data_IF_900473041839
#
_entry.id   IF_900473041839
#
_cell.length_a   1.000
_cell.length_b   1.000
_cell.length_c   1.000
_cell.angle_alpha   90.00
_cell.angle_beta   90.00
_cell.angle_gamma   90.00
#
_symmetry.space_group_name_H-M   'P 1'
#
loop_
_entity.id
_entity.type
_entity.pdbx_description
1 polymer ?
#
# COMPACT_ATOMS: atom_id res chain seq x y z
N UNK A 1 31.74 -15.31 -7.89
CA UNK A 1 30.47 -13.51 -7.91
C UNK A 1 29.62 -13.54 -6.24
N UNK A 2 29.43 -14.54 -5.62
CA UNK A 2 28.82 -14.20 -4.28
C UNK A 2 29.80 -13.48 -3.02
N UNK A 3 30.87 -13.64 -3.54
CA UNK A 3 32.40 -13.48 -2.21
C UNK A 3 32.36 -11.59 -2.79
N UNK A 4 32.45 -11.40 -3.92
CA UNK A 4 32.70 -10.14 -4.66
C UNK A 4 31.62 -9.35 -4.15
N UNK A 5 30.53 -9.55 -4.50
CA UNK A 5 29.16 -8.74 -3.86
C UNK A 5 29.06 -8.08 -2.23
N UNK A 6 29.20 -9.05 -1.76
CA UNK A 6 29.36 -9.23 0.20
C UNK A 6 30.86 -8.13 -0.25
N UNK A 7 31.72 -7.80 -0.86
CA UNK A 7 32.93 -7.12 -0.65
C UNK A 7 32.53 -5.81 -1.21
N UNK A 8 31.90 -5.53 -1.84
CA UNK A 8 31.53 -4.61 -2.92
C UNK A 8 30.57 -3.69 -1.92
N UNK A 9 29.43 -4.21 -1.35
CA UNK A 9 28.58 -3.94 -0.02
C UNK A 9 29.11 -3.33 1.39
N UNK A 10 30.06 -4.06 1.60
CA UNK A 10 31.12 -3.75 3.14
C UNK A 10 32.01 -2.37 2.43
N UNK A 11 32.37 -2.59 1.46
CA UNK A 11 33.17 -1.08 1.28
C UNK A 11 32.41 -0.03 1.03
N UNK A 12 31.12 -0.24 0.05
CA UNK A 12 29.77 0.76 0.00
C UNK A 12 29.19 1.39 1.50
N UNK A 13 29.30 0.37 2.72
CA UNK A 13 28.63 0.57 4.06
C UNK A 13 30.06 1.02 4.63
N UNK A 14 31.48 1.20 4.58
CA UNK A 14 32.50 1.88 5.48
C UNK A 14 32.68 3.20 4.88
N UNK A 15 32.62 3.40 3.49
CA UNK A 15 32.62 4.32 2.70
C UNK A 15 31.72 5.68 2.94
N UNK A 16 29.83 4.83 2.94
CA UNK A 16 28.91 5.93 3.85
C UNK A 16 29.08 6.11 5.10
N UNK A 17 29.75 5.25 5.83
CA UNK A 17 30.13 5.48 7.26
C UNK A 17 31.14 6.72 7.67
N UNK A 18 32.14 6.94 6.91
CA UNK A 18 32.80 7.91 7.01
C UNK A 18 32.71 9.41 6.23
N UNK A 19 31.62 9.24 5.41
CA UNK A 19 31.46 9.90 5.02
C UNK A 19 30.26 10.70 6.17
N UNK A 20 29.29 10.12 6.64
CA UNK A 20 28.20 10.49 7.78
C UNK A 20 29.14 10.84 8.75
N UNK A 21 29.72 9.85 9.33
CA UNK A 21 30.64 10.07 10.94
C UNK A 21 30.48 11.30 11.15
N UNK A 22 30.80 12.08 10.86
CA UNK A 22 31.22 13.89 11.18
C UNK A 22 29.72 14.25 11.39
N UNK A 23 28.62 13.95 11.29
CA UNK A 23 27.64 14.64 11.59
C UNK A 23 26.54 13.78 12.43
N UNK A 24 27.02 12.49 12.77
CA UNK A 24 25.89 11.75 13.17
C UNK A 24 26.87 11.47 14.76
N UNK A 25 25.35 12.28 15.47
CA UNK A 25 24.98 12.36 17.08
C UNK A 25 24.55 10.86 17.67
N UNK A 26 23.89 10.01 17.17
CA UNK A 26 23.74 8.77 17.32
C UNK A 26 23.33 8.19 16.31
N UNK A 27 23.75 6.52 16.05
CA UNK A 27 23.47 5.57 15.05
C UNK A 27 23.10 4.09 15.95
N UNK A 28 21.41 3.80 14.72
CA UNK A 28 21.24 2.91 15.45
C UNK A 28 21.48 1.84 13.93
N UNK A 29 21.71 0.79 14.55
CA UNK A 29 22.04 -0.58 13.68
C UNK A 29 21.35 -1.85 13.73
N UNK A 30 20.13 -1.88 12.41
CA UNK A 30 18.96 -3.26 12.63
C UNK A 30 20.07 -4.53 12.23
N UNK A 31 20.24 -5.17 12.63
CA UNK A 31 20.79 -6.69 12.27
C UNK A 31 19.43 -7.39 12.09
N UNK A 32 18.70 -7.75 10.64
CA UNK A 32 17.89 -8.72 9.54
C UNK A 32 18.48 -9.89 9.63
N UNK A 33 17.91 -11.58 10.45
CA UNK A 33 18.44 -12.38 9.84
C UNK A 33 17.04 -13.30 9.01
N UNK A 34 16.73 -13.32 8.31
CA UNK A 34 15.47 -13.71 7.37
C UNK A 34 15.93 -15.16 6.46
N UNK A 35 14.62 -15.99 7.28
CA UNK A 35 14.58 -17.33 6.72
C UNK A 35 13.20 -17.65 6.58
N UNK A 36 13.39 -18.85 5.68
CA UNK A 36 11.71 -19.24 5.48
C UNK A 36 11.06 -20.22 6.38
N UNK A 37 11.90 -20.34 7.19
CA UNK A 37 11.36 -21.13 8.44
C UNK A 37 11.06 -20.42 9.40
N UNK A 38 10.16 -20.88 10.79
CA UNK A 38 9.67 -20.60 12.00
C UNK A 38 10.99 -19.49 12.96
N UNK A 39 10.68 -18.44 13.01
CA UNK A 39 11.92 -17.81 14.06
C UNK A 39 12.50 -18.66 15.36
N UNK A 40 11.84 -19.49 15.88
CA UNK A 40 11.71 -19.78 16.92
C UNK A 40 12.60 -21.04 16.62
N UNK A 41 12.93 -21.49 15.38
CA UNK A 41 13.14 -22.62 15.37
C UNK A 41 14.78 -22.04 14.79
N UNK A 42 15.04 -21.26 14.32
CA UNK A 42 16.65 -20.70 14.49
C UNK A 42 17.57 -21.40 15.00
N UNK A 43 18.63 -22.46 14.54
CA UNK A 43 19.76 -23.32 15.02
C UNK A 43 19.95 -22.12 16.32
N UNK A 44 20.50 -22.91 17.18
CA UNK A 44 21.50 -22.07 18.29
C UNK A 44 22.73 -21.31 17.92
N UNK A 45 23.67 -22.20 16.88
CA UNK A 45 24.89 -21.95 16.63
C UNK A 45 24.65 -20.28 15.98
N UNK A 46 23.28 -20.46 15.11
CA UNK A 46 23.28 -19.38 14.30
C UNK A 46 22.63 -17.79 15.61
N UNK A 47 21.72 -18.18 16.14
CA UNK A 47 21.51 -17.39 17.15
C UNK A 47 23.11 -17.10 18.22
N UNK A 48 23.95 -17.80 18.31
CA UNK A 48 25.15 -17.37 18.58
C UNK A 48 25.96 -16.40 18.05
N UNK A 49 25.96 -16.86 16.72
CA UNK A 49 26.73 -15.80 15.89
C UNK A 49 25.90 -14.88 15.76
N UNK A 50 24.53 -14.35 15.64
CA UNK A 50 23.92 -13.59 15.88
C UNK A 50 24.24 -12.12 16.75
N UNK A 51 24.11 -12.82 18.32
CA UNK A 51 24.75 -11.86 19.42
C UNK A 51 25.91 -11.88 19.25
N UNK A 52 27.63 -12.25 18.87
CA UNK A 52 28.44 -12.36 18.39
C UNK A 52 28.28 -10.81 17.36
N UNK A 53 27.91 -10.69 16.15
CA UNK A 53 27.46 -9.75 15.53
C UNK A 53 26.66 -8.65 16.19
N UNK A 54 26.03 -8.62 17.02
CA UNK A 54 25.16 -7.35 17.85
C UNK A 54 26.28 -6.88 18.90
N UNK A 55 27.56 -7.73 19.74
CA UNK A 55 28.39 -7.56 20.69
C UNK A 55 29.22 -6.73 20.01
N UNK A 56 29.90 -7.32 18.44
CA UNK A 56 30.53 -6.48 17.65
C UNK A 56 30.60 -5.21 17.21
N UNK A 57 29.39 -4.91 16.55
CA UNK A 57 28.78 -3.52 16.24
C UNK A 57 28.74 -2.87 17.44
N UNK A 58 28.41 -3.17 18.79
CA UNK A 58 28.55 -1.94 19.52
C UNK A 58 29.67 -1.99 19.87
N UNK A 59 30.73 -2.69 19.91
CA UNK A 59 32.07 -2.54 19.82
C UNK A 59 33.00 -1.43 19.14
N UNK A 60 32.31 -1.85 18.01
CA UNK A 60 33.00 -0.99 17.03
C UNK A 60 32.31 0.79 17.26
N UNK A 61 31.18 0.47 17.40
CA UNK A 61 30.57 2.35 16.91
C UNK A 61 30.38 2.54 18.57
N UNK A 62 30.92 3.50 19.32
CA UNK A 62 30.59 3.87 20.81
C UNK A 62 29.38 4.37 20.97
N UNK A 63 28.60 5.31 19.69
CA UNK A 63 27.90 6.08 19.89
C UNK A 63 26.75 5.01 19.26
N UNK A 64 26.33 4.23 18.92
CA UNK A 64 25.86 3.00 18.53
C UNK A 64 24.62 2.32 19.60
N UNK A 65 23.43 1.83 18.63
CA UNK A 65 22.74 0.97 19.32
C UNK A 65 22.41 -0.05 18.45
N UNK A 66 22.78 -1.50 18.18
CA UNK A 66 22.75 -2.26 17.96
C UNK A 66 21.93 -3.18 17.97
N UNK A 67 20.62 -3.69 17.29
CA UNK A 67 19.91 -4.81 17.53
C UNK A 67 19.97 -6.21 16.68
N UNK A 68 20.12 -6.99 16.82
CA UNK A 68 19.89 -8.58 16.03
C UNK A 68 18.76 -9.22 16.22
N UNK A 69 17.68 -8.76 15.04
CA UNK A 69 16.58 -9.97 15.18
C UNK A 69 16.43 -10.75 13.84
N UNK A 70 15.91 -12.66 14.27
CA UNK A 70 15.59 -13.31 13.49
C UNK A 70 14.18 -13.01 13.30
N UNK A 71 13.83 -13.22 11.84
CA UNK A 71 12.23 -13.27 11.04
C UNK A 71 12.09 -14.20 10.21
N UNK A 72 11.26 -14.91 10.82
CA UNK A 72 10.37 -16.15 9.87
C UNK A 72 9.67 -16.08 9.11
N UNK A 73 9.11 -16.85 8.26
CA UNK A 73 8.10 -16.20 7.64
C UNK A 73 6.96 -16.16 8.16
N UNK A 74 6.18 -16.43 9.20
CA UNK A 74 5.30 -15.26 10.29
C UNK A 74 5.56 -14.06 10.31
N UNK A 75 6.41 -13.84 10.82
CA UNK A 75 6.98 -12.25 10.84
C UNK A 75 7.50 -11.41 9.79
N UNK A 76 7.54 -12.07 8.23
CA UNK A 76 8.21 -11.66 7.27
C UNK A 76 6.67 -11.27 6.78
N UNK A 77 5.60 -12.56 6.56
CA UNK A 77 3.80 -11.62 6.41
C UNK A 77 3.92 -10.86 6.78
N UNK A 78 3.84 -11.09 8.35
CA UNK A 78 3.29 -9.68 9.24
C UNK A 78 4.14 -8.48 8.73
N UNK A 79 5.14 -8.27 8.31
CA UNK A 79 6.31 -7.43 7.90
C UNK A 79 5.77 -6.34 6.29
N UNK A 80 5.24 -7.80 5.73
CA UNK A 80 5.06 -7.92 4.55
C UNK A 80 3.33 -6.68 4.46
N UNK A 81 2.73 -7.36 5.17
CA UNK A 81 1.06 -7.41 5.58
C UNK A 81 0.87 -5.88 6.67
N UNK A 82 1.94 -5.50 7.47
CA UNK A 82 1.99 -4.43 7.82
C UNK A 82 2.46 -3.15 6.90
N UNK A 83 1.20 -2.40 6.82
CA UNK A 83 1.04 -1.50 5.18
C UNK A 83 2.11 -0.30 5.90
N UNK A 84 2.92 0.38 4.96
CA UNK A 84 3.36 1.40 4.57
C UNK A 84 2.21 2.39 5.07
N UNK A 85 1.32 2.43 5.89
CA UNK A 85 0.08 3.43 5.63
C UNK A 85 0.39 4.99 6.54
N UNK A 86 1.02 5.56 5.93
CA UNK A 86 0.99 7.04 6.17
C UNK A 86 -0.89 7.23 5.68
N UNK A 87 -0.85 8.63 6.69
CA UNK A 87 -2.23 9.09 6.46
C UNK A 87 -2.06 8.93 4.77
N UNK A 88 -3.47 9.23 3.91
CA UNK A 88 -3.51 9.46 2.62
C UNK A 88 -4.63 10.32 2.24
N UNK A 89 -4.36 11.38 1.41
CA UNK A 89 -5.32 11.96 1.26
C UNK A 89 -6.49 12.06 0.14
N UNK A 90 -7.48 12.11 0.14
CA UNK A 90 -8.25 12.05 -1.12
C UNK A 90 -8.82 13.08 -1.09
N UNK A 91 -8.80 13.56 -2.29
CA UNK A 91 -9.62 14.73 -3.01
C UNK A 91 -10.97 14.57 -3.03
N UNK A 92 -11.97 15.06 -2.91
CA UNK A 92 -13.70 14.67 -3.23
C UNK A 92 -14.19 16.25 -3.81
N UNK A 93 -15.27 15.65 -4.62
CA UNK A 93 -15.72 17.11 -5.44
C UNK A 93 -17.70 17.37 -4.43
N UNK A 94 -18.14 16.53 -4.33
CA UNK A 94 -19.21 16.21 -3.21
C UNK A 94 -19.26 15.03 -2.77
N UNK A 95 -20.11 15.08 -1.77
CA UNK A 95 -20.59 13.94 -1.28
C UNK A 95 -21.25 14.62 0.60
N UNK A 96 -21.39 13.37 1.29
CA UNK A 96 -22.25 13.23 2.25
C UNK A 96 -21.56 12.32 3.14
N UNK A 97 -21.72 12.43 4.09
CA UNK A 97 -21.16 11.90 5.76
C UNK A 97 -22.26 11.22 6.08
N UNK A 98 -22.07 10.01 6.36
CA UNK A 98 -23.07 9.51 7.34
C UNK A 98 -22.83 8.19 8.38
N UNK A 99 -22.89 8.75 9.91
CA UNK A 99 -22.08 8.60 11.10
C UNK A 99 -20.38 9.16 10.82
N UNK A 100 -19.74 7.73 10.76
CA UNK A 100 -18.33 7.59 10.17
C UNK A 100 -18.16 7.43 8.69
N UNK A 101 -18.88 6.88 8.56
CA UNK A 101 -18.67 6.48 7.05
C UNK A 101 -19.16 7.70 5.89
N UNK A 102 -18.60 7.74 4.62
CA UNK A 102 -18.78 8.51 3.91
C UNK A 102 -18.96 7.87 2.68
N UNK A 103 -19.94 9.25 1.19
CA UNK A 103 -20.32 8.55 0.06
C UNK A 103 -19.72 9.22 -0.71
N UNK A 104 -19.03 9.45 -1.84
CA UNK A 104 -18.66 10.81 -2.04
C UNK A 104 -18.21 10.38 -3.22
N UNK A 105 -18.52 11.91 -4.32
CA UNK A 105 -17.88 11.34 -5.78
C UNK A 105 -16.79 12.63 -6.13
N UNK A 106 -15.48 11.18 -6.38
CA UNK A 106 -14.39 11.95 -6.40
C UNK A 106 -13.98 12.36 -8.11
N UNK A 107 -13.27 13.13 -8.34
CA UNK A 107 -12.81 13.47 -9.99
C UNK A 107 -11.84 12.32 -10.23
N UNK A 108 -12.39 11.77 -11.74
CA UNK A 108 -11.47 10.84 -12.62
C UNK A 108 -9.96 11.19 -11.88
N UNK A 109 -9.42 12.47 -12.43
CA UNK A 109 -7.72 12.47 -12.04
C UNK A 109 -7.66 12.67 -10.70
N UNK A 110 -8.36 13.16 -9.86
CA UNK A 110 -8.00 12.83 -8.28
C UNK A 110 -7.79 11.98 -7.47
N UNK A 111 -9.21 10.55 -8.07
CA UNK A 111 -8.66 9.38 -8.22
C UNK A 111 -7.55 8.82 -8.45
N UNK A 112 -7.32 8.83 -9.67
CA UNK A 112 -5.92 8.44 -10.07
C UNK A 112 -4.82 8.59 -9.58
N UNK A 113 -4.65 9.78 -8.84
CA UNK A 113 -3.37 10.28 -8.04
C UNK A 113 -3.97 9.83 -6.26
N UNK A 114 -4.55 9.83 -6.01
CA UNK A 114 -4.94 9.03 -4.76
C UNK A 114 -4.19 7.51 -5.04
N UNK A 115 -4.41 6.40 -5.79
CA UNK A 115 -4.24 5.20 -5.95
C UNK A 115 -3.13 5.04 -6.86
N UNK A 116 -1.78 6.30 -7.20
CA UNK A 116 -0.86 6.34 -7.46
C UNK A 116 0.38 7.04 -6.62
N UNK A 117 1.35 6.51 -6.74
CA UNK A 117 2.44 7.57 -5.67
C UNK A 117 3.08 8.06 -6.76
N UNK A 118 4.28 9.12 -6.22
CA UNK A 118 5.16 9.66 -6.81
C UNK A 118 5.78 9.38 -8.06
N UNK A 119 5.39 7.93 -8.58
CA UNK A 119 6.56 7.61 -9.71
C UNK A 119 5.26 7.36 -10.51
N UNK A 120 4.15 7.61 -10.43
CA UNK A 120 2.78 7.34 -11.11
C UNK A 120 2.90 5.69 -11.15
N UNK A 121 3.08 4.47 -9.75
CA UNK A 121 2.99 3.43 -10.00
C UNK A 121 1.43 3.18 -8.97
N UNK A 122 1.40 2.18 -9.34
CA UNK A 122 -0.22 1.68 -8.40
C UNK A 122 0.31 1.32 -7.26
N UNK A 123 -0.54 1.92 -6.07
CA UNK A 123 -0.63 1.50 -5.03
C UNK A 123 -0.98 0.10 -4.72
N UNK A 124 -0.09 -0.55 -4.66
CA UNK A 124 -0.68 -2.21 -4.57
C UNK A 124 -0.98 -2.93 -3.84
N UNK A 125 -0.23 -2.17 -2.23
CA UNK A 125 -0.82 -3.09 -1.05
C UNK A 125 -2.46 -2.11 -0.97
N UNK A 126 -3.25 -0.96 -1.60
CA UNK A 126 -4.31 -1.10 -1.32
C UNK A 126 -5.28 -2.44 -1.38
N UNK A 127 -5.08 -3.10 -2.55
CA UNK A 127 -5.72 -4.70 -2.89
C UNK A 127 -5.10 -5.51 -1.99
N UNK A 128 -4.44 -5.93 -1.54
CA UNK A 128 -3.59 -7.02 -0.46
C UNK A 128 -5.09 -7.87 -0.13
N UNK A 129 -6.04 -7.46 0.63
CA UNK A 129 -7.04 -8.69 1.23
C UNK A 129 -8.02 -8.81 -0.10
N UNK A 130 -7.88 -8.06 -1.06
CA UNK A 130 -8.96 -8.31 -2.25
C UNK A 130 -8.64 -9.87 -2.97
N UNK A 131 -9.74 -10.69 -2.17
CA UNK A 131 -9.92 -12.06 -3.10
C UNK A 131 -9.40 -12.45 -4.60
N UNK A 132 -9.94 -11.81 -5.22
CA UNK A 132 -9.57 -11.34 -6.69
C UNK A 132 -8.93 -10.80 -7.17
N UNK A 133 -7.89 -11.72 -7.97
CA UNK A 133 -6.83 -10.97 -9.46
C UNK A 133 -7.84 -10.37 -10.19
N UNK A 134 -7.03 -9.14 -10.57
CA UNK A 134 -7.43 -8.45 -12.22
C UNK A 134 -7.41 -9.38 -13.33
N UNK A 135 -8.70 -9.28 -13.59
CA UNK A 135 -8.85 -10.31 -14.74
C UNK A 135 -8.17 -10.33 -16.31
N UNK A 136 -7.55 -8.97 -16.29
CA UNK A 136 -6.92 -8.47 -17.62
C UNK A 136 -8.04 -8.19 -18.59
N UNK A 137 -7.77 -8.37 -19.59
CA UNK A 137 -8.60 -7.91 -20.46
C UNK A 137 -10.20 -8.86 -21.04
N UNK A 138 -10.69 -8.20 -20.02
CA UNK A 138 -12.68 -9.41 -20.06
C UNK A 138 -13.43 -7.98 -20.52
N UNK A 139 -14.88 -8.59 -21.09
CA UNK A 139 -15.64 -7.64 -21.42
C UNK A 139 -16.17 -6.76 -20.38
N UNK A 140 -15.33 -6.93 -19.10
CA UNK A 140 -16.27 -5.64 -18.38
C UNK A 140 -15.20 -4.60 -17.85
N UNK A 141 -13.69 -5.19 -18.72
CA UNK A 141 -12.61 -3.89 -18.67
C UNK A 141 -12.77 -3.07 -19.71
N UNK A 142 -13.32 -3.95 -20.68
CA UNK A 142 -13.57 -3.05 -21.99
C UNK A 142 -14.81 -2.29 -21.75
N UNK A 143 -15.48 -2.79 -21.65
CA UNK A 143 -17.23 -1.69 -21.48
C UNK A 143 -16.76 -0.69 -20.22
N UNK A 144 -15.79 -0.55 -19.71
CA UNK A 144 -15.52 0.65 -18.52
C UNK A 144 -14.73 1.51 -19.51
N UNK A 145 -13.44 0.73 -19.76
CA UNK A 145 -12.61 1.68 -21.04
C UNK A 145 -13.56 2.13 -21.84
N UNK A 146 -14.23 1.51 -22.41
CA UNK A 146 -14.83 2.21 -23.85
C UNK A 146 -15.87 3.69 -22.99
N UNK A 147 -16.47 3.34 -21.97
CA UNK A 147 -17.24 4.76 -20.84
C UNK A 147 -16.01 5.52 -20.36
N UNK A 148 -14.85 5.48 -20.53
CA UNK A 148 -13.35 6.18 -20.10
C UNK A 148 -12.85 7.26 -21.53
N UNK A 149 -12.87 6.23 -22.34
CA UNK A 149 -12.91 6.97 -24.01
C UNK A 149 -14.09 7.97 -24.07
N UNK A 150 -15.13 7.66 -23.91
CA UNK A 150 -16.34 7.83 -24.77
C UNK A 150 -16.70 9.62 -24.43
N UNK A 151 -16.72 10.20 -25.08
CA UNK A 151 -16.94 11.71 -25.29
C UNK A 151 -18.73 11.94 -24.87
N UNK A 152 -19.19 11.13 -24.67
CA UNK A 152 -20.74 11.53 -24.56
C UNK A 152 -21.24 12.33 -23.17
N UNK A 153 -22.05 13.01 -22.98
CA UNK A 153 -21.97 13.36 -21.77
C UNK A 153 -22.81 12.81 -20.50
N UNK A 154 -22.67 11.52 -20.60
CA UNK A 154 -22.99 10.73 -19.47
C UNK A 154 -21.89 11.22 -17.84
N UNK A 155 -21.96 11.33 -16.80
CA UNK A 155 -21.30 10.90 -16.35
C UNK A 155 -20.21 9.51 -15.69
N UNK A 156 -19.23 9.43 -15.60
CA UNK A 156 -18.85 7.71 -15.33
C UNK A 156 -19.55 7.29 -14.34
N UNK A 157 -19.40 7.86 -13.06
CA UNK A 157 -19.74 7.50 -11.80
C UNK A 157 -21.37 6.77 -11.89
N UNK A 158 -22.27 7.44 -13.46
CA UNK A 158 -23.67 6.72 -13.26
C UNK A 158 -23.85 5.23 -14.06
N UNK A 159 -22.67 5.20 -15.15
CA UNK A 159 -22.04 3.78 -15.43
C UNK A 159 -21.26 2.77 -15.56
N UNK A 160 -21.15 2.72 -13.52
CA UNK A 160 -20.68 2.41 -12.38
C UNK A 160 -21.02 1.65 -11.36
N UNK A 161 -20.75 0.95 -10.75
CA UNK A 161 -21.12 0.12 -9.65
C UNK A 161 -19.91 1.32 -8.26
N UNK A 162 -18.99 1.74 -8.60
CA UNK A 162 -18.43 2.78 -7.71
C UNK A 162 -17.37 1.63 -7.23
N UNK A 163 -16.67 2.45 -6.03
CA UNK A 163 -15.54 1.83 -5.53
C UNK A 163 -15.99 1.66 -4.04
N UNK A 164 -15.63 0.25 -3.38
CA UNK A 164 -15.56 0.13 -1.74
C UNK A 164 -14.23 0.69 -0.84
N UNK A 165 -13.88 1.57 0.00
CA UNK A 165 -13.01 1.60 0.73
C UNK A 165 -12.99 0.94 1.51
N UNK A 166 -12.76 0.63 2.51
CA UNK A 166 -12.36 0.25 3.77
C UNK A 166 -11.51 1.01 4.94
N UNK A 167 -11.68 1.45 5.96
CA UNK A 167 -10.28 2.23 6.33
C UNK A 167 -10.32 2.12 7.92
N UNK A 168 -9.30 2.58 8.43
CA UNK A 168 -9.30 2.15 9.77
C UNK A 168 -9.85 3.90 11.17
N UNK A 169 -9.67 4.56 10.06
CA UNK A 169 -10.03 6.43 10.35
C UNK A 169 -10.36 7.00 9.19
N UNK A 170 -11.38 7.81 9.08
CA UNK A 170 -11.21 8.94 7.70
C UNK A 170 -12.16 9.82 8.33
N UNK A 171 -11.44 11.44 8.28
CA UNK A 171 -12.02 13.10 8.97
C UNK A 171 -11.80 13.66 7.42
N UNK A 172 -12.99 14.39 7.23
CA UNK A 172 -12.85 15.67 6.57
C UNK A 172 -12.79 17.00 6.40
N UNK A 173 -11.69 17.42 5.52
CA UNK A 173 -11.13 18.66 5.75
C UNK A 173 -11.50 19.31 4.50
N UNK A 174 -12.10 20.64 4.61
CA UNK A 174 -12.83 20.99 3.59
C UNK A 174 -13.07 20.14 2.04
N UNK A 175 -12.32 19.91 1.03
CA UNK A 175 -12.99 18.99 0.31
C UNK A 175 -11.52 17.65 0.34
N UNK A 176 -10.82 17.55 1.37
CA UNK A 176 -10.21 16.42 1.42
C UNK A 176 -10.48 15.54 2.34
N UNK A 177 -10.51 14.06 2.44
CA UNK A 177 -10.98 12.78 3.02
C UNK A 177 -9.50 12.30 3.84
N UNK A 178 -9.04 12.79 4.87
CA UNK A 178 -8.01 12.29 5.22
C UNK A 178 -8.21 10.62 5.52
N UNK A 179 -7.17 9.39 5.11
CA UNK A 179 -8.12 8.33 5.42
C UNK A 179 -6.44 7.44 6.08
N UNK A 180 -6.35 6.55 7.10
CA UNK A 180 -5.58 5.74 7.64
C UNK A 180 -5.99 4.19 7.43
N UNK A 181 -4.90 3.24 6.87
CA UNK A 181 -4.84 2.18 6.50
C UNK A 181 -5.68 1.38 6.21
N UNK A 182 -5.68 2.04 4.54
CA UNK A 182 -6.72 1.73 2.84
C UNK A 182 -6.71 0.25 2.70
N UNK A 183 -7.88 -0.35 2.47
CA UNK A 183 -8.42 -1.45 1.86
C UNK A 183 -9.36 -1.27 0.57
N UNK A 184 -8.84 -1.40 -0.98
CA UNK A 184 -9.96 -0.89 -1.73
C UNK A 184 -10.75 -2.52 -1.72
N UNK A 185 -11.73 -2.72 -1.19
CA UNK A 185 -12.61 -3.62 -1.40
C UNK A 185 -13.63 -3.79 -2.28
N UNK A 186 -14.05 -3.36 -3.04
CA UNK A 186 -14.71 -3.29 -4.30
C UNK A 186 -14.19 -2.70 -5.04
N UNK A 187 -14.76 -2.76 -6.69
CA UNK A 187 -14.34 -1.29 -7.32
C UNK A 187 -12.62 -1.85 -8.30
N UNK A 188 -12.38 -3.18 -8.01
CA UNK A 188 -10.90 -3.50 -8.37
C UNK A 188 -10.90 -3.41 -9.63
N UNK A 189 -11.48 -3.94 -10.93
CA UNK A 189 -11.68 -4.19 -12.03
C UNK A 189 -11.72 -2.63 -12.70
N UNK A 190 -12.61 -1.53 -12.09
CA UNK A 190 -12.88 0.21 -12.03
C UNK A 190 -11.32 0.58 -11.99
N UNK A 191 -11.18 0.20 -10.93
CA UNK A 191 -9.48 0.88 -10.25
C UNK A 191 -8.53 0.86 -11.63
N UNK A 192 -8.52 -0.47 -11.66
CA UNK A 192 -7.42 -0.74 -12.97
C UNK A 192 -7.80 -0.24 -13.95
N UNK A 193 -8.73 -0.21 -14.27
CA UNK A 193 -9.05 0.41 -15.80
C UNK A 193 -8.88 2.00 -15.76
N UNK A 194 -9.06 2.62 -14.68
CA UNK A 194 -8.89 3.94 -14.90
C UNK A 194 -7.37 4.45 -14.56
N UNK A 195 -6.59 3.49 -13.91
CA UNK A 195 -4.96 3.69 -13.68
C UNK A 195 -4.52 3.06 -15.37
N UNK A 196 -5.04 2.20 -15.82
CA UNK A 196 -4.47 1.92 -17.53
C UNK A 196 -5.17 3.02 -18.74
N UNK A 197 -6.04 3.73 -17.89
CA UNK A 197 -6.24 4.46 -18.88
C UNK A 197 -5.42 5.54 -18.68
N UNK A 198 -5.38 6.11 -17.84
CA UNK A 198 -4.22 7.38 -17.32
C UNK A 198 -2.57 7.14 -17.54
N UNK A 199 -2.34 5.73 -17.27
CA UNK A 199 -0.90 5.19 -17.56
C UNK A 199 -0.39 5.25 -18.73
N UNK A 200 -1.78 4.94 -19.98
CA UNK A 200 -1.55 5.06 -21.61
C UNK A 200 -1.60 6.43 -21.89
N UNK A 201 -1.93 7.86 -21.54
CA UNK A 201 -1.63 9.38 -21.95
C UNK A 201 -3.15 9.44 -22.01
N UNK A 202 -4.11 8.82 -21.41
CA UNK A 202 -5.79 9.27 -21.28
C UNK A 202 -6.18 10.88 -20.60
N UNK A 203 -6.74 11.33 -21.17
CA UNK A 203 -7.40 12.49 -20.11
C UNK A 203 -8.35 12.80 -19.71
N UNK A 204 -8.77 13.36 -18.89
CA UNK A 204 -10.32 13.34 -18.27
C UNK A 204 -10.36 15.07 -18.84
N UNK A 205 -10.72 15.94 -20.15
CA UNK A 205 -11.49 17.13 -20.32
C UNK A 205 -12.77 17.51 -19.47
N UNK A 206 -13.45 16.22 -19.61
CA UNK A 206 -14.46 16.83 -18.84
C UNK A 206 -15.22 16.66 -17.84
N UNK A 207 -14.19 16.86 -16.28
CA UNK A 207 -14.28 16.78 -15.08
C UNK A 207 -15.14 15.98 -14.77
N UNK A 208 -15.22 14.62 -15.43
CA UNK A 208 -15.86 13.08 -14.51
C UNK A 208 -15.76 12.98 -13.17
N UNK A 209 -16.09 11.81 -12.73
CA UNK A 209 -16.55 11.69 -11.18
C UNK A 209 -16.18 10.09 -11.66
N UNK A 210 -16.32 9.65 -10.34
CA UNK A 210 -16.76 7.97 -9.57
C UNK A 210 -16.80 8.44 -8.76
N UNK A 211 -17.79 7.22 -8.11
CA UNK A 211 -18.09 7.26 -6.88
C UNK A 211 -17.37 6.17 -5.90
N UNK A 212 -17.31 6.43 -4.74
CA UNK A 212 -16.43 6.47 -3.84
C UNK A 212 -17.20 6.61 -1.96
N UNK A 213 -17.60 4.94 -1.93
CA UNK A 213 -17.53 4.96 -0.76
C UNK A 213 -16.69 3.96 0.46
N UNK A 214 -16.84 5.30 1.44
CA UNK A 214 -15.46 5.38 2.23
C UNK A 214 -16.15 4.26 4.15
N UNK A 215 -16.11 3.02 3.82
CA UNK A 215 -16.48 2.50 5.30
C UNK A 215 -15.19 2.61 6.56
N UNK A 216 -15.90 2.69 7.49
CA UNK A 216 -14.11 3.09 8.42
C UNK A 216 -14.88 2.20 9.65
N UNK A 217 -14.18 0.94 9.42
CA UNK A 217 -14.03 0.25 11.03
C UNK A 217 -12.80 -0.69 11.28
N UNK A 218 -12.45 -0.57 12.63
CA UNK A 218 -11.54 -1.32 13.16
C UNK A 218 -11.65 -2.71 13.58
N UNK A 219 -12.80 -3.09 13.28
CA UNK A 219 -13.05 -4.00 14.23
C UNK A 219 -13.07 -5.49 13.14
N UNK A 220 -12.48 -6.61 13.07
CA UNK A 220 -11.92 -7.31 12.34
C UNK A 220 -13.24 -8.03 11.48
N UNK A 221 -13.87 -8.53 12.35
CA UNK A 221 -15.24 -9.34 12.13
C UNK A 221 -16.10 -8.60 10.91
N UNK A 222 -16.48 -6.93 11.45
CA UNK A 222 -17.55 -5.89 10.47
C UNK A 222 -16.37 -5.91 9.32
N UNK A 223 -15.12 -6.03 8.90
CA UNK A 223 -14.05 -5.97 7.75
C UNK A 223 -14.37 -6.65 7.11
N UNK A 224 -14.15 -8.34 7.98
CA UNK A 224 -14.03 -9.77 6.80
C UNK A 224 -15.77 -9.57 6.23
N UNK A 225 -17.21 -8.94 7.33
CA UNK A 225 -18.44 -9.57 6.58
C UNK A 225 -18.37 -8.12 5.04
N UNK A 226 -17.77 -7.06 5.51
CA UNK A 226 -17.95 -6.10 4.75
C UNK A 226 -16.99 -6.89 3.38
N UNK A 227 -15.93 -7.19 3.39
CA UNK A 227 -15.18 -7.76 2.73
C UNK A 227 -16.45 -8.85 1.83
N UNK A 228 -16.63 -10.01 2.28
CA UNK A 228 -17.37 -11.00 1.96
C UNK A 228 -18.68 -10.58 1.13
N UNK A 229 -19.43 -9.48 1.92
CA UNK A 229 -20.62 -9.37 1.11
C UNK A 229 -20.44 -8.29 0.03
N UNK A 230 -19.33 -7.60 0.06
CA UNK A 230 -19.01 -7.03 -1.33
C UNK A 230 -18.77 -7.90 -2.12
N UNK A 231 -17.99 -9.03 -2.26
CA UNK A 231 -18.06 -10.19 -3.06
C UNK A 231 -19.44 -10.87 -3.70
N UNK A 232 -20.50 -11.22 -2.50
CA UNK A 232 -21.79 -11.81 -3.14
C UNK A 232 -22.54 -11.25 -4.56
N UNK A 233 -22.62 -9.63 -4.47
CA UNK A 233 -23.37 -9.23 -5.37
C UNK A 233 -23.45 -9.17 -6.83
N UNK A 234 -21.77 -10.23 -7.31
CA UNK A 234 -21.28 -10.53 -8.50
C UNK A 234 -21.67 -11.67 -9.05
N UNK A 235 -22.52 -12.48 -8.53
CA UNK A 235 -22.73 -13.62 -8.83
C UNK A 235 -24.62 -14.21 -9.18
N UNK A 236 -25.27 -12.87 -10.06
CA UNK A 236 -26.17 -12.74 -11.06
C UNK A 236 -26.22 -11.89 -12.26
#
# INVERSE_FOLDING_TARGET
KYKSDILAKRELLIHLYRKLSPALTKTNIYIRYISRGVSETVAYNIKCKGRKIEATCNKLFSITTSEMKFIGSKELLILYRTKRNGTVELKIKKGFQCGKDFVVLVGLTDYFNFITDSEQKLKRYFFEENVRDYLGNNRTNTDIMNSLESSEKIDFWNLNNGITILTSSATLYDDIIETDNIQIVNGLQTTNTIFNYFSNGGTDTTNRSVLVKIVVSTDPLVRKNIIQLSLIHIWR
#
